data_IF_102495546894
#
_entry.id   IF_102495546894
#
_cell.length_a   1.000
_cell.length_b   1.000
_cell.length_c   1.000
_cell.angle_alpha   90.00
_cell.angle_beta   90.00
_cell.angle_gamma   90.00
#
_symmetry.space_group_name_H-M   'P 1'
#
loop_
_entity.id
_entity.type
_entity.pdbx_description
1 polymer ?
#
# COMPACT_ATOMS: atom_id res chain seq x y z
N UNK A 1 2.77 -8.31 21.32
CA UNK A 1 2.48 -9.45 21.24
C UNK A 1 4.19 -10.31 20.85
N UNK A 2 3.55 -11.52 20.93
CA UNK A 2 5.40 -12.15 20.32
C UNK A 2 5.21 -12.37 18.69
N UNK A 3 6.61 -12.04 18.28
CA UNK A 3 6.65 -12.37 17.00
C UNK A 3 6.62 -13.29 16.41
N UNK A 4 5.91 -14.69 16.89
CA UNK A 4 5.74 -16.40 16.62
C UNK A 4 4.57 -16.23 16.50
N UNK A 5 3.75 -16.30 17.73
CA UNK A 5 2.01 -16.56 18.06
C UNK A 5 1.58 -14.94 18.02
N UNK A 6 1.78 -14.50 16.62
CA UNK A 6 1.12 -13.08 15.90
C UNK A 6 -0.40 -13.45 14.93
N UNK A 7 -0.46 -14.72 14.96
CA UNK A 7 -1.53 -14.74 13.85
C UNK A 7 -2.71 -14.49 14.07
N UNK A 8 -3.44 -13.78 14.80
CA UNK A 8 -4.70 -13.50 15.27
C UNK A 8 -5.43 -12.41 14.55
N UNK A 9 -6.31 -11.95 14.82
CA UNK A 9 -7.02 -10.80 14.35
C UNK A 9 -8.16 -10.62 15.89
N UNK A 10 -8.46 -8.97 15.73
CA UNK A 10 -9.58 -8.24 16.71
C UNK A 10 -11.03 -8.05 16.31
N UNK A 11 -11.91 -7.93 16.51
CA UNK A 11 -13.04 -8.16 16.18
C UNK A 11 -13.68 -6.59 17.17
N UNK A 12 -14.62 -5.65 16.54
CA UNK A 12 -15.38 -4.62 16.90
C UNK A 12 -16.61 -4.69 16.92
N UNK A 13 -17.38 -4.92 17.71
CA UNK A 13 -18.42 -5.17 17.23
C UNK A 13 -19.63 -4.13 17.62
N UNK A 14 -20.75 -3.06 16.79
CA UNK A 14 -21.30 -1.86 17.42
C UNK A 14 -22.68 -2.64 18.03
N UNK A 15 -22.56 -2.16 19.15
CA UNK A 15 -23.98 -2.37 20.44
C UNK A 15 -25.47 -1.95 19.50
N UNK A 16 -25.56 -2.90 18.79
CA UNK A 16 -26.76 -3.21 17.81
C UNK A 16 -28.17 -3.73 18.28
N UNK A 17 -29.18 -3.84 17.90
CA UNK A 17 -29.56 -5.38 17.44
C UNK A 17 -30.01 -5.52 15.82
N UNK A 18 -29.90 -6.41 15.47
CA UNK A 18 -29.13 -6.68 14.21
C UNK A 18 -30.40 -7.28 13.97
N UNK A 19 -31.33 -6.30 13.19
CA UNK A 19 -32.32 -7.06 12.56
C UNK A 19 -32.37 -8.21 11.41
N UNK A 20 -31.74 -9.22 11.50
CA UNK A 20 -32.27 -10.27 11.09
C UNK A 20 -31.21 -10.47 9.41
N UNK A 21 -30.54 -9.26 8.90
CA UNK A 21 -29.83 -9.47 8.20
C UNK A 21 -28.32 -8.54 8.78
N UNK A 22 -27.28 -9.46 8.38
CA UNK A 22 -26.00 -9.01 9.06
C UNK A 22 -25.54 -8.43 8.60
N UNK A 23 -24.69 -8.02 9.53
CA UNK A 23 -23.75 -6.16 9.35
C UNK A 23 -22.57 -6.60 8.44
N UNK A 24 -22.63 -5.26 7.54
CA UNK A 24 -21.28 -5.08 6.88
C UNK A 24 -20.09 -5.55 7.34
N UNK A 25 -18.92 -6.22 6.85
CA UNK A 25 -17.57 -6.07 7.65
C UNK A 25 -16.79 -5.08 7.05
N UNK A 26 -16.02 -4.63 7.56
CA UNK A 26 -14.70 -3.83 7.03
C UNK A 26 -13.44 -4.76 7.97
N UNK A 27 -12.88 -4.90 6.83
CA UNK A 27 -11.28 -5.49 7.21
C UNK A 27 -10.35 -4.78 7.11
N UNK A 28 -9.07 -4.70 7.66
CA UNK A 28 -8.34 -3.63 8.17
C UNK A 28 -6.80 -4.79 7.93
N UNK A 29 -6.29 -4.36 6.77
CA UNK A 29 -5.16 -5.07 7.07
C UNK A 29 -4.08 -3.55 6.40
N UNK A 30 -2.89 -3.96 7.90
CA UNK A 30 -2.05 -2.60 7.77
C UNK A 30 -1.04 -2.56 7.03
N UNK A 31 -0.49 -1.52 7.20
CA UNK A 31 1.23 -1.37 6.31
C UNK A 31 2.17 -1.24 6.81
N UNK A 32 3.44 -0.78 6.15
CA UNK A 32 4.52 -1.02 7.33
C UNK A 32 5.44 -1.48 6.06
N UNK A 33 5.54 -1.41 5.03
CA UNK A 33 6.56 -2.30 4.13
C UNK A 33 6.82 -3.37 3.94
N UNK A 34 5.50 -4.47 4.89
CA UNK A 34 5.75 -5.42 4.40
C UNK A 34 7.09 -5.97 5.83
N UNK A 35 7.30 -4.92 6.41
CA UNK A 35 8.36 -5.04 7.26
C UNK A 35 7.65 -5.46 8.99
N UNK A 36 7.16 -4.58 8.99
CA UNK A 36 6.67 -3.58 10.34
C UNK A 36 5.03 -3.77 9.99
N UNK A 37 4.57 -3.89 11.44
CA UNK A 37 3.22 -3.55 11.92
C UNK A 37 2.14 -4.32 12.70
N UNK A 38 1.32 -4.03 13.20
CA UNK A 38 0.11 -5.10 13.73
C UNK A 38 -1.00 -4.59 13.76
N UNK A 39 -2.36 -5.14 13.32
CA UNK A 39 -3.77 -5.14 13.41
C UNK A 39 -4.05 -4.71 15.34
N UNK A 40 -2.81 -4.91 15.99
CA UNK A 40 -3.12 -4.07 17.49
C UNK A 40 -3.00 -2.92 17.50
N UNK A 41 -2.16 -1.86 17.01
CA UNK A 41 -1.35 -1.00 17.42
C UNK A 41 -2.58 -0.13 17.53
N UNK A 42 -2.44 1.18 18.34
CA UNK A 42 -3.67 1.96 18.38
C UNK A 42 -4.38 2.74 17.30
N UNK A 43 -3.30 2.98 16.40
CA UNK A 43 -4.27 4.00 15.64
C UNK A 43 -5.17 3.39 14.42
N UNK A 44 -5.01 2.07 14.60
CA UNK A 44 -5.80 1.23 13.92
C UNK A 44 -7.25 0.72 14.98
N UNK A 45 -7.48 1.38 16.13
CA UNK A 45 -8.69 1.23 16.68
C UNK A 45 -9.86 1.01 16.23
N UNK A 46 -10.69 0.35 15.88
CA UNK A 46 -11.69 0.54 14.96
C UNK A 46 -13.24 1.06 15.69
N UNK A 47 -12.86 1.03 17.32
CA UNK A 47 -14.32 1.59 18.22
C UNK A 47 -14.60 2.87 18.04
N UNK A 48 -14.02 3.81 18.18
CA UNK A 48 -14.02 4.84 17.54
C UNK A 48 -15.14 5.38 15.97
N UNK A 49 -14.64 4.30 14.83
CA UNK A 49 -15.33 4.70 13.73
C UNK A 49 -16.95 3.59 13.75
N UNK A 50 -16.48 2.76 14.10
CA UNK A 50 -17.98 1.55 14.53
C UNK A 50 -18.73 2.57 15.86
N UNK A 51 -18.23 2.95 16.29
CA UNK A 51 -19.76 4.11 17.12
C UNK A 51 -19.86 4.66 16.31
N UNK A 52 -19.20 5.65 15.80
CA UNK A 52 -19.60 6.78 14.84
C UNK A 52 -20.65 6.25 13.68
N UNK A 53 -20.52 4.76 12.69
CA UNK A 53 -21.25 4.43 11.94
C UNK A 53 -22.56 3.84 12.70
N UNK A 54 -22.67 3.92 13.66
CA UNK A 54 -24.04 3.79 14.28
C UNK A 54 -24.68 5.03 14.59
N UNK A 55 -23.85 6.39 14.99
CA UNK A 55 -24.50 7.41 14.95
C UNK A 55 -25.15 7.75 13.61
N UNK A 56 -24.72 7.34 12.64
CA UNK A 56 -25.11 7.90 11.34
C UNK A 56 -26.44 6.76 10.55
N UNK A 57 -26.48 5.92 11.29
CA UNK A 57 -27.45 4.78 11.39
C UNK A 57 -26.86 3.84 10.02
N UNK A 58 -25.76 3.64 10.26
CA UNK A 58 -24.79 2.45 8.48
C UNK A 58 -23.81 2.09 9.59
N UNK A 59 -24.06 0.81 10.32
CA UNK A 59 -23.83 0.47 11.41
C UNK A 59 -22.65 -0.72 10.96
N UNK A 60 -21.60 -0.99 10.94
CA UNK A 60 -20.33 -1.95 10.37
C UNK A 60 -19.98 -2.48 11.41
N UNK A 61 -19.30 -4.03 11.35
CA UNK A 61 -18.38 -4.92 11.81
C UNK A 61 -16.67 -4.26 11.69
N UNK A 62 -15.95 -3.62 12.68
CA UNK A 62 -14.79 -3.43 11.74
C UNK A 62 -13.81 -5.03 12.81
N UNK A 63 -12.77 -5.51 11.38
CA UNK A 63 -11.67 -6.42 12.21
C UNK A 63 -10.65 -5.97 11.79
N UNK A 64 -9.29 -6.13 12.86
CA UNK A 64 -8.03 -5.90 12.71
C UNK A 64 -7.71 -7.45 12.08
N UNK A 65 -6.48 -7.53 11.33
CA UNK A 65 -5.84 -8.84 11.49
C UNK A 65 -4.46 -8.57 11.47
N UNK A 66 -3.57 -9.77 11.88
CA UNK A 66 -2.00 -9.76 12.12
C UNK A 66 -2.10 -10.77 10.90
N UNK A 67 -0.62 -10.62 10.55
CA UNK A 67 0.30 -11.39 9.33
C UNK A 67 1.47 -11.51 9.48
N UNK A 68 2.31 -12.30 9.43
CA UNK A 68 3.59 -12.22 9.29
C UNK A 68 4.09 -11.09 8.41
N UNK A 69 5.27 -10.54 9.12
CA UNK A 69 5.99 -9.38 8.42
C UNK A 69 7.69 -10.02 7.95
N UNK A 70 8.57 -9.05 7.37
CA UNK A 70 9.85 -9.14 7.36
C UNK A 70 10.37 -10.64 6.45
N UNK A 71 11.05 -10.94 7.55
CA UNK A 71 12.01 -12.71 7.21
C UNK A 71 10.92 -13.41 7.57
N UNK A 72 10.07 -13.22 8.74
CA UNK A 72 9.16 -14.50 9.08
C UNK A 72 8.09 -14.68 7.71
N UNK A 73 7.48 -13.45 7.16
CA UNK A 73 6.22 -13.69 6.26
C UNK A 73 6.83 -13.72 4.98
N UNK A 74 7.71 -13.36 4.74
CA UNK A 74 9.02 -12.82 2.97
C UNK A 74 9.98 -13.55 2.96
N UNK A 75 10.33 -14.10 3.75
CA UNK A 75 12.24 -14.88 3.27
C UNK A 75 12.15 -16.48 2.39
N UNK A 76 12.31 -16.31 1.36
CA UNK A 76 12.23 -17.76 0.78
C UNK A 76 13.78 -17.79 0.01
N UNK A 77 14.28 -18.97 -0.39
CA UNK A 77 14.89 -19.49 -1.22
C UNK A 77 14.22 -20.55 -1.92
N UNK A 78 15.42 -21.59 -2.69
CA UNK A 78 15.20 -22.88 -3.33
C UNK A 78 15.10 -24.11 -2.09
N UNK A 79 16.31 -23.38 -1.55
CA UNK A 79 16.71 -24.31 -0.23
C UNK A 79 15.35 -24.40 0.66
N UNK A 80 14.67 -23.66 1.26
CA UNK A 80 13.53 -23.25 1.52
C UNK A 80 12.17 -23.73 0.88
N UNK A 81 11.81 -23.66 -0.10
CA UNK A 81 10.93 -23.88 -0.88
C UNK A 81 11.10 -25.94 -0.94
N UNK A 82 12.40 -26.26 -0.99
CA UNK A 82 12.50 -28.02 -1.32
C UNK A 82 12.19 -28.28 0.03
N UNK A 83 12.58 -27.78 1.17
CA UNK A 83 12.08 -28.16 2.43
C UNK A 83 10.46 -27.88 3.14
N UNK A 84 9.73 -27.54 1.93
CA UNK A 84 8.59 -27.27 2.34
C UNK A 84 8.10 -25.98 2.67
N UNK A 85 9.09 -24.76 2.61
CA UNK A 85 8.49 -23.95 3.46
C UNK A 85 8.28 -22.80 2.24
N UNK A 86 6.96 -22.34 2.24
CA UNK A 86 5.95 -21.93 0.96
C UNK A 86 6.68 -20.46 1.29
N UNK A 87 6.68 -20.03 -0.18
CA UNK A 87 6.68 -18.30 -0.30
C UNK A 87 5.74 -17.79 0.08
N UNK A 88 5.75 -16.34 0.22
CA UNK A 88 4.95 -15.44 0.24
C UNK A 88 3.47 -15.33 1.66
N UNK A 89 4.33 -16.12 3.00
CA UNK A 89 3.55 -16.62 4.09
C UNK A 89 2.78 -15.22 4.87
N UNK A 90 3.36 -14.02 4.75
CA UNK A 90 2.44 -12.78 5.16
C UNK A 90 0.86 -12.83 3.97
N UNK A 91 1.37 -12.90 2.36
CA UNK A 91 -0.34 -13.21 2.22
C UNK A 91 -1.38 -14.34 1.94
N UNK A 92 -0.30 -15.05 2.73
CA UNK A 92 -1.14 -16.82 2.63
C UNK A 92 -1.94 -16.21 4.36
N UNK A 93 -1.20 -16.08 5.28
CA UNK A 93 -1.63 -15.67 6.46
C UNK A 93 -3.21 -14.47 6.32
N UNK A 94 -2.76 -13.47 5.52
CA UNK A 94 -4.20 -12.29 5.19
C UNK A 94 -5.41 -13.82 4.33
N UNK A 95 -4.71 -14.24 3.45
CA UNK A 95 -6.22 -15.00 2.93
C UNK A 95 -6.43 -16.17 4.32
N UNK A 96 -5.92 -16.81 5.05
CA UNK A 96 -6.40 -17.88 5.91
C UNK A 96 -7.58 -16.31 6.62
N UNK A 97 -7.14 -15.47 6.92
CA UNK A 97 -7.70 -14.63 7.96
C UNK A 97 -9.03 -14.14 7.19
N UNK A 98 -9.36 -13.78 5.74
CA UNK A 98 -10.29 -13.70 5.00
C UNK A 98 -10.78 -15.08 4.93
N UNK A 99 -10.57 -16.25 4.89
CA UNK A 99 -11.31 -17.22 4.90
C UNK A 99 -12.01 -17.83 6.28
N UNK A 100 -10.92 -17.60 7.25
CA UNK A 100 -11.69 -17.37 9.08
C UNK A 100 -13.06 -16.19 9.18
N UNK A 101 -12.94 -15.22 8.25
CA UNK A 101 -13.86 -14.20 8.58
C UNK A 101 -15.49 -14.70 7.68
N UNK A 102 -15.37 -14.71 6.49
CA UNK A 102 -16.05 -15.59 5.80
C UNK A 102 -16.79 -16.89 6.33
N UNK A 103 -15.81 -17.81 7.28
CA UNK A 103 -16.77 -18.49 8.43
C UNK A 103 -17.00 -18.67 9.48
N UNK A 104 -16.58 -17.46 9.99
CA UNK A 104 -17.00 -17.42 11.39
C UNK A 104 -17.92 -16.01 11.83
N UNK A 105 -18.07 -15.33 11.38
CA UNK A 105 -18.20 -13.35 11.51
C UNK A 105 -19.75 -13.28 11.64
N UNK A 106 -20.07 -14.51 10.92
CA UNK A 106 -21.95 -14.55 11.30
C UNK A 106 -22.17 -14.94 12.63
N UNK A 107 -21.21 -15.48 13.56
CA UNK A 107 -21.55 -16.04 15.02
C UNK A 107 -21.30 -14.28 15.77
N UNK A 108 -20.70 -13.30 14.98
CA UNK A 108 -20.59 -12.08 15.67
C UNK A 108 -21.77 -11.14 14.81
N UNK A 109 -23.06 -11.55 14.23
CA UNK A 109 -23.83 -10.51 13.85
C UNK A 109 -23.22 -9.98 12.32
N UNK A 110 -22.11 -10.26 11.83
CA UNK A 110 -21.63 -9.93 10.51
C UNK A 110 -21.88 -10.58 9.21
N UNK A 111 -22.52 -10.26 8.10
CA UNK A 111 -22.93 -10.86 6.72
C UNK A 111 -21.49 -11.28 6.09
N UNK A 112 -21.34 -12.75 6.10
CA UNK A 112 -19.53 -12.84 5.27
C UNK A 112 -20.12 -12.70 3.90
N UNK A 113 -20.99 -12.04 3.20
CA UNK A 113 -21.13 -11.68 1.99
C UNK A 113 -21.17 -9.97 1.63
N UNK A 114 -20.91 -9.70 2.92
CA UNK A 114 -20.73 -7.73 2.74
C UNK A 114 -19.77 -7.30 3.17
N UNK A 115 -18.23 -8.33 2.78
CA UNK A 115 -17.07 -8.33 3.21
C UNK A 115 -16.22 -7.04 2.49
N UNK A 116 -15.74 -5.86 2.90
CA UNK A 116 -14.91 -4.88 2.36
C UNK A 116 -13.73 -4.98 2.91
N UNK A 117 -12.50 -5.41 2.20
CA UNK A 117 -11.03 -5.04 2.61
C UNK A 117 -10.62 -3.72 2.11
N UNK A 118 -9.70 -3.69 3.45
CA UNK A 118 -9.09 -2.00 3.33
C UNK A 118 -8.00 -1.96 3.63
N UNK A 119 -6.86 -1.66 3.70
CA UNK A 119 -5.17 -1.47 3.41
C UNK A 119 -4.84 -0.44 3.02
N UNK A 120 -3.59 0.16 3.78
CA UNK A 120 -2.79 1.41 3.54
C UNK A 120 -1.57 0.57 3.16
N UNK A 121 -0.91 1.43 2.13
CA UNK A 121 0.47 1.30 1.68
C UNK A 121 0.49 -0.40 1.36
N UNK A 122 1.80 -0.80 2.03
CA UNK A 122 1.78 -2.50 2.14
C UNK A 122 0.52 -2.82 2.15
N UNK A 123 -0.40 -2.73 3.15
CA UNK A 123 -1.76 -3.17 3.31
C UNK A 123 -2.53 -3.73 1.84
N UNK A 124 -2.78 -2.17 1.20
CA UNK A 124 -3.58 -1.76 -0.33
C UNK A 124 -2.60 -2.82 -0.99
N UNK A 125 -1.35 -2.85 -1.03
CA UNK A 125 -0.48 -3.37 -2.08
C UNK A 125 -0.60 -4.56 -1.93
N UNK A 126 -1.15 -5.39 -0.65
CA UNK A 126 -1.47 -6.59 -0.47
C UNK A 126 -2.33 -7.30 -0.56
N UNK A 127 -3.70 -6.18 -0.49
CA UNK A 127 -5.03 -6.51 -0.94
C UNK A 127 -5.21 -6.44 -2.62
N UNK A 128 -4.52 -5.72 -2.91
CA UNK A 128 -4.31 -5.98 -4.29
C UNK A 128 -3.73 -7.47 -4.96
N UNK A 129 -2.41 -7.36 -4.31
CA UNK A 129 -2.10 -8.85 -4.97
C UNK A 129 -3.03 -9.90 -4.40
N UNK A 130 -4.19 -9.88 -3.12
CA UNK A 130 -5.33 -11.18 -3.10
C UNK A 130 -6.39 -11.21 -4.29
N UNK A 131 -6.14 -10.26 -5.61
CA UNK A 131 -7.00 -10.21 -6.42
C UNK A 131 -6.36 -11.55 -7.43
N UNK A 132 -5.24 -12.20 -7.29
CA UNK A 132 -5.07 -13.14 -7.68
C UNK A 132 -5.37 -14.38 -7.57
N UNK A 133 -6.21 -14.75 -6.23
CA UNK A 133 -7.27 -15.40 -5.65
C UNK A 133 -8.17 -15.94 -6.59
N UNK A 134 -8.13 -17.31 -7.02
CA UNK A 134 -9.29 -17.91 -7.63
C UNK A 134 -10.63 -17.86 -6.72
N UNK A 135 -10.32 -17.84 -5.40
CA UNK A 135 -11.32 -17.77 -4.39
C UNK A 135 -12.04 -16.06 -4.17
N UNK A 136 -13.11 -15.96 -4.34
CA UNK A 136 -13.05 -14.50 -3.97
C UNK A 136 -13.24 -14.46 -2.44
N UNK A 137 -12.51 -13.70 -1.93
CA UNK A 137 -12.16 -13.24 -0.60
C UNK A 137 -12.53 -11.93 0.36
N UNK A 138 -13.11 -11.31 -0.88
CA UNK A 138 -14.11 -9.72 0.00
C UNK A 138 -14.88 -9.32 -1.61
N UNK A 139 -15.73 -8.45 -0.92
CA UNK A 139 -16.85 -7.78 -2.39
C UNK A 139 -16.09 -6.74 -2.59
N UNK A 140 -15.34 -5.46 -1.78
CA UNK A 140 -14.96 -4.22 -2.16
C UNK A 140 -13.81 -4.12 -1.91
N UNK A 141 -13.01 -3.44 -2.18
CA UNK A 141 -11.72 -3.38 -2.01
C UNK A 141 -11.75 -1.70 -1.83
N UNK A 142 -10.96 -1.35 -0.79
CA UNK A 142 -10.23 0.43 -0.83
C UNK A 142 -8.77 0.05 -0.45
N UNK A 143 -7.93 0.53 -1.46
CA UNK A 143 -6.44 0.21 -1.73
C UNK A 143 -6.30 2.01 -1.38
N UNK A 144 -5.64 2.49 -0.51
CA UNK A 144 -5.02 3.92 0.04
C UNK A 144 -3.87 3.61 0.40
N UNK A 145 -2.91 4.64 -0.68
CA UNK A 145 -1.74 5.28 -1.08
C UNK A 145 -0.50 3.68 -0.74
N UNK A 146 -1.42 2.62 -1.87
CA UNK A 146 -0.60 1.21 -2.15
C UNK A 146 -1.41 0.64 -2.89
N UNK A 147 -1.06 0.17 -4.06
CA UNK A 147 -1.57 -0.54 -5.21
C UNK A 147 -0.18 -1.88 -5.81
N UNK A 148 -0.64 -2.82 -6.27
CA UNK A 148 0.28 -3.85 -6.83
C UNK A 148 0.90 -3.59 -7.50
N UNK A 149 0.73 -2.04 -8.44
CA UNK A 149 1.62 -1.52 -9.64
C UNK A 149 2.57 -0.92 -8.95
N UNK A 150 2.43 -0.71 -7.32
CA UNK A 150 3.67 0.03 -6.76
C UNK A 150 4.83 -1.30 -6.19
N UNK A 151 4.21 -2.01 -5.20
CA UNK A 151 5.18 -3.13 -4.95
C UNK A 151 4.14 -4.67 -5.50
N UNK A 152 5.69 -4.55 -7.21
CA UNK A 152 5.28 -5.96 -7.54
C UNK A 152 5.66 -6.96 -7.04
N UNK A 153 5.84 -8.34 -7.02
CA UNK A 153 6.18 -9.50 -6.95
C UNK A 153 8.13 -9.28 -7.67
N UNK A 154 8.56 -10.06 -6.71
CA UNK A 154 9.63 -9.67 -8.00
C UNK A 154 10.45 -11.63 -7.89
N UNK A 155 11.05 -11.70 -9.63
CA UNK A 155 11.32 -12.99 -9.72
C UNK A 155 11.97 -13.48 -8.18
N UNK A 156 12.23 -15.10 -8.12
CA UNK A 156 12.90 -16.35 -7.22
C UNK A 156 14.44 -15.81 -7.10
N UNK A 157 15.09 -15.22 -8.58
CA UNK A 157 16.68 -15.36 -8.56
C UNK A 157 16.74 -13.72 -7.71
N UNK A 158 16.02 -12.95 -6.85
CA UNK A 158 16.65 -11.91 -6.38
C UNK A 158 15.87 -12.63 -5.03
N UNK A 159 15.28 -13.46 -4.45
CA UNK A 159 15.01 -13.95 -3.30
C UNK A 159 15.78 -15.12 -3.21
N UNK A 160 16.91 -15.33 -4.20
CA UNK A 160 18.26 -16.37 -3.79
C UNK A 160 19.23 -15.35 -3.41
N UNK A 161 19.71 -14.30 -4.10
CA UNK A 161 20.67 -12.95 -3.24
C UNK A 161 20.06 -12.42 -1.97
N UNK A 162 18.89 -12.25 -1.81
CA UNK A 162 18.17 -11.29 -0.21
C UNK A 162 18.46 -12.74 0.76
N UNK A 163 18.29 -14.47 0.41
CA UNK A 163 18.46 -15.31 1.29
C UNK A 163 20.18 -15.38 1.67
N UNK A 164 20.43 -14.89 1.09
CA UNK A 164 22.89 -15.37 0.85
C UNK A 164 22.79 -14.17 1.65
N UNK A 165 22.54 -13.05 1.54
CA UNK A 165 23.10 -12.16 2.42
C UNK A 165 22.03 -11.77 3.98
N UNK A 166 21.20 -12.68 3.49
CA UNK A 166 20.76 -13.11 4.63
C UNK A 166 21.30 -14.03 5.90
N UNK A 167 21.53 -15.52 5.21
CA UNK A 167 22.55 -16.58 5.65
C UNK A 167 23.99 -16.23 6.08
N UNK A 168 24.45 -14.93 5.28
CA UNK A 168 26.25 -14.12 5.49
C UNK A 168 26.14 -13.44 7.04
N UNK A 169 24.80 -12.45 7.02
CA UNK A 169 24.46 -11.90 8.24
C UNK A 169 24.21 -12.68 9.44
N UNK A 170 23.57 -14.15 9.17
CA UNK A 170 23.08 -14.84 10.38
C UNK A 170 24.89 -15.38 10.96
N UNK A 171 25.87 -15.43 10.55
CA UNK A 171 27.04 -16.44 9.94
C UNK A 171 26.15 -17.95 9.67
N UNK A 172 25.52 -18.28 8.64
CA UNK A 172 25.04 -19.83 8.31
C UNK A 172 25.75 -19.84 7.22
N UNK A 173 26.89 -19.52 6.87
CA UNK A 173 27.32 -19.95 5.00
C UNK A 173 27.93 -21.00 4.99
N UNK A 174 28.53 -21.62 6.03
CA UNK A 174 29.42 -22.39 6.51
C UNK A 174 28.61 -23.37 6.71
N UNK A 175 27.04 -23.51 6.88
CA UNK A 175 26.35 -24.71 6.75
C UNK A 175 25.83 -25.06 5.66
N UNK A 176 25.14 -26.56 5.04
CA UNK A 176 24.59 -27.23 4.11
C UNK A 176 23.13 -27.05 4.21
N UNK A 177 22.15 -26.56 3.34
CA UNK A 177 20.58 -27.27 2.94
C UNK A 177 20.13 -27.71 4.59
N UNK A 178 20.05 -28.50 4.53
CA UNK A 178 18.72 -28.62 6.10
C UNK A 178 19.38 -28.43 7.48
N UNK A 179 21.13 -28.63 7.47
CA UNK A 179 21.18 -27.98 8.53
C UNK A 179 21.24 -26.60 8.75
N UNK A 180 21.46 -26.00 7.58
CA UNK A 180 21.14 -24.25 7.57
C UNK A 180 19.92 -24.10 8.16
N UNK A 181 18.39 -24.73 7.74
CA UNK A 181 17.63 -24.77 8.24
C UNK A 181 16.95 -25.05 9.42
N UNK A 182 17.77 -26.03 10.04
CA UNK A 182 17.85 -26.68 11.48
C UNK A 182 18.45 -25.36 12.22
N UNK A 183 19.34 -24.92 11.92
CA UNK A 183 20.04 -23.73 12.08
C UNK A 183 19.37 -22.68 12.38
N UNK A 184 18.37 -22.19 11.44
CA UNK A 184 17.46 -20.57 11.49
C UNK A 184 16.10 -21.04 12.43
N UNK A 185 15.72 -21.98 12.09
CA UNK A 185 14.51 -22.44 13.11
C UNK A 185 14.85 -22.30 14.80
N UNK A 186 16.02 -22.84 15.12
CA UNK A 186 16.38 -22.42 16.43
C UNK A 186 17.46 -20.83 17.13
N UNK A 187 17.43 -20.29 16.00
CA UNK A 187 17.54 -19.07 16.39
C UNK A 187 16.70 -18.21 16.77
N UNK A 188 16.57 -17.46 18.30
CA UNK A 188 15.46 -16.71 18.78
C UNK A 188 15.09 -15.79 17.99
N UNK A 189 13.65 -15.89 17.46
CA UNK A 189 12.92 -14.60 17.01
C UNK A 189 13.88 -12.87 17.04
N UNK A 190 14.07 -12.36 18.38
CA UNK A 190 14.96 -11.25 18.50
C UNK A 190 15.82 -11.36 18.28
N UNK A 191 16.89 -12.23 18.13
CA UNK A 191 17.89 -12.13 17.19
C UNK A 191 18.44 -12.44 15.97
N UNK A 192 17.25 -13.23 15.29
CA UNK A 192 17.39 -13.45 13.98
C UNK A 192 16.59 -11.71 13.16
N UNK A 193 16.18 -11.21 13.96
CA UNK A 193 15.59 -9.95 13.72
C UNK A 193 16.73 -9.11 13.31
N UNK A 194 17.13 -8.77 14.73
CA UNK A 194 18.44 -8.05 15.03
C UNK A 194 19.62 -8.23 14.39
N UNK A 195 19.97 -9.05 13.77
CA UNK A 195 21.31 -9.58 12.57
C UNK A 195 20.77 -9.39 11.27
N UNK A 196 19.39 -9.35 11.37
CA UNK A 196 18.88 -8.95 9.39
C UNK A 196 19.54 -7.51 9.36
N UNK A 197 20.29 -7.05 8.03
CA UNK A 197 20.30 -5.95 7.90
C UNK A 197 19.52 -5.13 7.14
N UNK A 198 19.44 -4.00 6.86
CA UNK A 198 18.23 -3.37 6.29
C UNK A 198 18.66 -3.30 4.76
N UNK A 199 19.48 -4.16 4.26
CA UNK A 199 19.57 -4.45 2.83
C UNK A 199 19.03 -5.95 2.27
N UNK A 200 18.36 -6.28 3.51
CA UNK A 200 17.15 -7.90 3.45
C UNK A 200 16.01 -7.11 3.19
N UNK A 201 14.82 -6.88 2.28
CA UNK A 201 13.77 -6.38 2.08
C UNK A 201 12.95 -7.41 2.22
N UNK A 202 11.54 -7.19 2.50
CA UNK A 202 10.29 -7.74 2.68
C UNK A 202 9.58 -8.18 1.13
N UNK A 203 9.86 -8.81 0.40
CA UNK A 203 9.39 -8.41 -0.88
C UNK A 203 8.13 -9.98 -1.11
N UNK A 204 7.38 -9.55 -1.87
CA UNK A 204 6.22 -10.94 -2.49
C UNK A 204 7.36 -11.31 -3.52
N UNK A 205 7.00 -12.88 -3.76
CA UNK A 205 7.53 -13.78 -4.72
C UNK A 205 6.76 -13.81 -5.83
N UNK A 206 7.03 -13.88 -6.63
CA UNK A 206 6.29 -14.58 -8.03
C UNK A 206 7.12 -16.29 -7.98
N UNK A 207 5.56 -16.71 -7.14
CA UNK A 207 6.45 -18.36 -7.12
C UNK A 207 5.68 -18.90 -7.54
N UNK A 208 4.92 -18.66 -8.71
CA UNK A 208 3.74 -19.83 -9.87
C UNK A 208 3.01 -20.35 -8.60
N UNK A 209 2.59 -19.84 -7.56
CA UNK A 209 1.69 -20.69 -6.25
C UNK A 209 0.77 -20.02 -5.63
N UNK A 210 1.23 -19.03 -5.21
CA UNK A 210 0.22 -18.14 -4.19
C UNK A 210 0.32 -16.92 -5.38
N UNK A 211 1.68 -16.37 -6.24
CA UNK A 211 1.35 -15.29 -7.07
C UNK A 211 1.73 -15.76 -8.56
N UNK A 212 0.78 -16.00 -9.15
CA UNK A 212 1.24 -16.57 -10.89
C UNK A 212 1.61 -14.97 -11.65
N UNK A 213 1.27 -13.75 -10.99
CA UNK A 213 1.66 -12.74 -12.08
C UNK A 213 2.11 -11.59 -11.60
N UNK A 214 3.25 -10.64 -12.14
CA UNK A 214 3.11 -9.36 -11.52
C UNK A 214 2.85 -8.49 -12.85
N UNK A 215 1.89 -7.79 -11.97
CA UNK A 215 1.37 -6.72 -12.73
C UNK A 215 2.36 -5.71 -13.07
N UNK A 216 2.13 -5.14 -14.27
CA UNK A 216 2.99 -4.09 -15.00
C UNK A 216 2.13 -2.90 -15.45
N UNK A 217 2.32 -1.73 -15.63
CA UNK A 217 1.58 -0.76 -16.17
C UNK A 217 0.99 -1.60 -17.42
N UNK A 218 1.84 -1.80 -18.65
CA UNK A 218 1.56 -2.27 -19.98
C UNK A 218 0.51 -3.54 -19.84
N UNK A 219 0.73 -4.27 -18.58
CA UNK A 219 0.00 -5.26 -18.43
C UNK A 219 -1.57 -4.59 -17.66
N UNK A 220 -1.56 -3.74 -17.49
CA UNK A 220 -3.18 -2.73 -17.08
C UNK A 220 -3.73 -2.40 -18.00
N UNK A 221 -3.69 -2.46 -19.23
CA UNK A 221 -3.81 -1.79 -20.15
C UNK A 221 -5.29 -3.15 -21.10
N UNK A 222 -4.89 -4.51 -20.36
CA UNK A 222 -5.42 -5.37 -20.75
C UNK A 222 -6.93 -5.36 -19.77
N UNK A 223 -7.18 -4.83 -18.28
CA UNK A 223 -7.84 -4.65 -17.51
C UNK A 223 -9.14 -4.67 -17.81
N UNK A 224 -9.35 -3.54 -18.11
CA UNK A 224 -10.60 -2.89 -18.73
C UNK A 224 -11.69 -3.31 -19.76
N UNK A 225 -10.26 -4.34 -20.35
CA UNK A 225 -11.10 -5.28 -21.61
C UNK A 225 -11.70 -6.90 -21.33
N UNK A 226 -12.04 -6.93 -20.11
CA UNK A 226 -12.07 -7.90 -19.61
C UNK A 226 -11.77 -8.70 -19.02
N UNK A 227 -10.47 -7.73 -18.07
CA UNK A 227 -9.92 -8.65 -16.92
C UNK A 227 -8.63 -9.18 -17.19
N UNK A 228 -7.87 -9.48 -16.56
CA UNK A 228 -7.04 -10.47 -16.65
C UNK A 228 -6.53 -12.00 -16.19
N UNK A 229 -6.67 -13.08 -17.03
CA UNK A 229 -6.92 -14.34 -16.26
C UNK A 229 -5.94 -14.69 -15.27
N UNK A 230 -4.50 -13.79 -14.71
CA UNK A 230 -4.02 -14.18 -14.34
C UNK A 230 -3.91 -13.35 -12.88
N UNK A 231 -4.99 -12.45 -12.28
CA UNK A 231 -6.17 -11.74 -11.62
C UNK A 231 -7.29 -11.84 -11.83
N UNK A 232 -8.33 -13.30 -11.41
CA UNK A 232 -9.55 -13.32 -11.44
C UNK A 232 -9.86 -12.30 -10.31
N UNK A 233 -9.82 -12.07 -9.50
CA UNK A 233 -10.46 -11.22 -8.67
C UNK A 233 -10.93 -9.76 -9.27
N UNK A 234 -9.90 -9.45 -10.15
CA UNK A 234 -11.08 -8.17 -11.29
C UNK A 234 -12.49 -8.71 -11.87
N UNK A 235 -12.28 -9.72 -11.78
CA UNK A 235 -14.06 -10.56 -12.03
C UNK A 235 -15.39 -10.49 -10.62
N UNK A 236 -14.20 -10.80 -9.27
CA UNK A 236 -15.03 -11.10 -8.36
C UNK A 236 -15.30 -9.92 -7.31
N UNK A 237 -14.39 -8.90 -7.38
CA UNK A 237 -14.39 -7.55 -6.44
C UNK A 237 -15.24 -6.41 -7.65
N UNK A 238 -16.17 -6.23 -6.82
CA UNK A 238 -17.06 -5.52 -7.70
C UNK A 238 -16.78 -3.91 -7.70
N UNK A 239 -16.07 -3.41 -6.67
CA UNK A 239 -16.30 -2.22 -6.22
C UNK A 239 -14.44 -1.58 -5.50
N UNK A 240 -14.04 -0.70 -5.96
CA UNK A 240 -12.95 -0.26 -5.52
C UNK A 240 -12.85 1.12 -5.24
N UNK A 241 -12.43 1.81 -4.00
CA UNK A 241 -12.03 2.69 -3.64
C UNK A 241 -10.56 3.08 -3.38
N UNK A 242 -9.98 4.37 -4.34
CA UNK A 242 -8.69 3.98 -4.49
C UNK A 242 -8.11 5.35 -4.36
N UNK A 243 -6.89 5.91 -3.59
CA UNK A 243 -6.57 7.20 -3.71
C UNK A 243 -5.58 7.58 -2.60
N UNK A 244 -4.62 8.28 -2.89
CA UNK A 244 -3.31 8.93 -2.67
C UNK A 244 -3.47 10.17 -1.43
N UNK A 245 -2.07 10.04 -0.91
CA UNK A 245 -1.61 11.72 0.22
C UNK A 245 -1.00 12.54 -0.93
N UNK A 246 -1.31 13.99 -1.00
CA UNK A 246 -0.32 14.69 -1.95
C UNK A 246 1.03 14.51 -1.78
N UNK A 247 1.34 14.22 -0.85
CA UNK A 247 2.72 14.17 -0.53
C UNK A 247 3.28 12.86 -0.02
N UNK A 248 2.66 11.77 -0.34
CA UNK A 248 2.96 10.35 0.16
C UNK A 248 4.48 10.01 -0.01
N UNK A 249 5.00 10.51 -0.98
CA UNK A 249 6.70 10.69 -1.07
C UNK A 249 7.70 11.23 -0.11
N UNK A 250 6.96 11.77 1.03
CA UNK A 250 7.51 12.06 2.03
C UNK A 250 8.13 10.51 2.93
N UNK A 251 7.71 9.35 2.76
CA UNK A 251 7.92 8.09 3.49
C UNK A 251 9.12 7.71 3.33
N UNK A 252 9.65 8.09 1.95
CA UNK A 252 10.92 7.64 1.09
C UNK A 252 12.16 8.40 2.01
N UNK A 253 11.86 9.50 3.01
CA UNK A 253 12.98 10.12 3.61
C UNK A 253 14.20 9.27 4.51
N UNK A 254 12.83 7.95 5.22
CA UNK A 254 13.85 7.05 5.63
C UNK A 254 14.77 5.95 4.96
N UNK A 255 14.47 6.17 3.82
CA UNK A 255 15.30 5.15 2.71
C UNK A 255 16.15 6.13 2.25
N UNK A 256 16.08 7.71 1.79
CA UNK A 256 16.98 8.37 1.19
C UNK A 256 18.02 9.25 2.67
N UNK A 257 17.80 8.81 3.67
CA UNK A 257 18.49 9.87 4.94
C UNK A 257 19.84 9.86 5.05
N UNK A 258 20.13 8.73 4.02
CA UNK A 258 21.71 8.55 4.02
C UNK A 258 22.26 9.95 2.76
N UNK A 259 21.45 10.26 1.90
CA UNK A 259 21.93 10.79 0.78
C UNK A 259 21.60 12.25 1.19
N UNK A 260 22.19 12.86 2.11
CA UNK A 260 21.93 14.24 2.25
C UNK A 260 23.43 15.09 1.45
N UNK A 261 23.86 14.54 0.65
CA UNK A 261 25.03 15.45 -0.19
C UNK A 261 25.56 14.74 -1.16
N UNK A 262 25.25 15.82 -2.23
CA UNK A 262 25.02 15.94 -3.98
C UNK A 262 24.14 14.62 -4.54
N UNK A 263 23.02 14.61 -3.66
CA UNK A 263 22.24 13.84 -4.24
C UNK A 263 21.36 13.71 -5.69
N UNK A 264 21.46 15.17 -5.70
CA UNK A 264 20.73 15.91 -7.43
C UNK A 264 21.55 14.61 -8.47
N UNK A 265 22.78 14.73 -8.43
CA UNK A 265 23.97 13.95 -9.20
C UNK A 265 23.37 13.09 -9.14
N UNK A 266 24.10 12.72 -8.19
CA UNK A 266 24.05 10.81 -7.38
C UNK A 266 22.55 10.14 -8.28
N UNK A 267 21.21 10.93 -8.09
CA UNK A 267 19.95 10.39 -9.01
C UNK A 267 19.70 10.90 -10.33
N UNK A 268 20.24 11.42 -10.90
CA UNK A 268 20.95 11.54 -12.15
C UNK A 268 21.43 10.76 -12.87
N UNK A 269 22.66 10.10 -12.19
CA UNK A 269 23.36 8.92 -12.86
C UNK A 269 22.83 8.03 -12.25
N UNK A 270 21.81 7.40 -11.35
CA UNK A 270 20.73 7.06 -10.91
C UNK A 270 19.77 6.75 -12.24
N UNK A 271 19.26 7.37 -12.95
CA UNK A 271 18.52 7.54 -13.90
C UNK A 271 18.71 7.05 -15.04
N UNK A 272 19.92 7.80 -15.88
CA UNK A 272 20.61 7.52 -17.13
C UNK A 272 21.09 5.94 -16.53
N UNK A 273 22.19 5.51 -16.07
CA UNK A 273 22.24 4.69 -15.82
C UNK A 273 20.82 3.27 -16.21
N UNK A 274 20.02 3.08 -15.21
CA UNK A 274 18.49 2.39 -15.13
C UNK A 274 17.98 2.72 -16.52
N UNK A 275 18.20 3.45 -17.13
CA UNK A 275 17.76 3.90 -18.64
C UNK A 275 18.38 4.33 -19.81
N UNK A 276 19.57 3.58 -19.57
CA UNK A 276 20.55 4.35 -20.74
C UNK A 276 19.82 5.22 -22.32
N UNK A 277 19.04 4.36 -23.09
CA UNK A 277 18.62 5.00 -24.00
C UNK A 277 17.87 6.00 -24.28
N UNK A 278 17.37 6.59 -22.80
CA UNK A 278 16.55 7.74 -22.94
C UNK A 278 16.74 8.97 -21.98
N UNK A 279 18.24 9.25 -22.39
CA UNK A 279 18.66 10.17 -22.04
C UNK A 279 18.29 11.72 -22.26
N UNK A 280 17.78 11.72 -23.14
CA UNK A 280 16.89 13.02 -23.26
C UNK A 280 15.65 13.66 -22.61
N UNK A 281 15.00 12.45 -22.42
CA UNK A 281 13.76 12.01 -21.59
C UNK A 281 13.84 12.22 -20.12
N UNK A 282 14.89 11.82 -19.54
CA UNK A 282 15.62 11.85 -18.09
C UNK A 282 16.06 13.50 -18.22
N UNK A 283 16.74 14.20 -19.06
CA UNK A 283 16.70 15.26 -18.79
C UNK A 283 15.88 16.55 -18.31
N UNK A 284 14.49 16.14 -19.64
CA UNK A 284 13.29 16.63 -19.22
C UNK A 284 12.38 16.46 -18.04
N UNK A 285 12.73 15.13 -18.18
CA UNK A 285 11.94 14.66 -16.36
C UNK A 285 12.28 15.33 -15.20
N UNK A 286 14.01 15.89 -15.27
CA UNK A 286 14.71 16.46 -14.13
C UNK A 286 14.74 17.22 -14.04
N UNK A 287 14.83 17.93 -15.43
CA UNK A 287 14.03 19.68 -15.19
C UNK A 287 12.75 20.44 -14.87
N UNK A 288 11.35 18.91 -14.99
CA UNK A 288 10.27 19.44 -14.47
C UNK A 288 10.04 19.81 -13.03
N UNK A 289 10.87 18.71 -12.21
CA UNK A 289 10.87 18.66 -10.94
C UNK A 289 11.98 19.87 -9.85
N UNK A 290 12.90 20.12 -11.37
CA UNK A 290 14.03 21.45 -11.04
C UNK A 290 15.15 20.54 -9.88
N UNK A 291 15.40 19.77 -10.59
CA UNK A 291 16.73 18.68 -9.99
C UNK A 291 18.15 19.23 -11.26
N UNK A 292 19.06 19.32 -11.18
CA UNK A 292 20.14 19.71 -11.58
C UNK A 292 21.04 19.72 -10.30
N UNK A 293 22.01 19.47 -11.33
CA UNK A 293 23.85 19.70 -10.10
C UNK A 293 23.66 20.71 -10.02
N UNK A 294 23.13 22.11 -10.04
CA UNK A 294 23.52 23.62 -9.59
C UNK A 294 21.95 23.57 -8.53
N UNK A 295 21.30 22.46 -8.46
CA UNK A 295 20.04 22.34 -7.60
C UNK A 295 20.30 22.01 -5.94
N UNK A 296 20.52 22.55 -4.70
CA UNK A 296 21.31 22.85 -3.49
C UNK A 296 20.50 21.44 -3.27
N UNK A 297 21.70 20.67 -2.07
CA UNK A 297 21.05 19.49 -1.51
C UNK A 297 19.80 19.46 -0.88
N UNK A 298 19.40 20.25 -0.23
CA UNK A 298 17.78 20.24 0.13
C UNK A 298 16.62 20.25 -0.40
N UNK A 299 16.61 21.57 -1.52
CA UNK A 299 16.14 21.47 -2.40
C UNK A 299 16.27 20.26 -3.30
N UNK A 300 17.03 19.84 -3.96
CA UNK A 300 17.21 18.65 -4.93
C UNK A 300 16.62 17.06 -4.05
N UNK A 301 16.82 17.19 -2.58
CA UNK A 301 15.88 16.34 -2.16
C UNK A 301 14.49 16.10 -2.02
N UNK A 302 14.00 17.45 -1.76
CA UNK A 302 12.78 17.44 -1.70
C UNK A 302 11.91 17.38 -3.09
N UNK A 303 12.68 17.36 -4.11
CA UNK A 303 12.23 17.56 -5.63
C UNK A 303 12.34 16.07 -6.05
N UNK A 304 13.28 15.33 -5.67
CA UNK A 304 13.13 13.77 -5.61
C UNK A 304 12.20 13.17 -5.13
N UNK A 305 11.81 13.66 -3.47
CA UNK A 305 10.46 12.77 -2.82
C UNK A 305 9.34 13.28 -3.95
N UNK A 306 9.01 14.45 -4.26
CA UNK A 306 8.40 14.65 -5.19
C UNK A 306 8.11 13.63 -6.53
N UNK A 307 9.30 13.81 -7.11
CA UNK A 307 9.26 12.77 -7.95
C UNK A 307 8.68 11.22 -7.83
N UNK A 308 9.54 10.70 -6.46
CA UNK A 308 9.00 9.89 -6.36
C UNK A 308 8.04 9.47 -5.54
N UNK A 309 6.84 10.75 -5.06
CA UNK A 309 5.46 10.31 -5.32
C UNK A 309 4.85 9.90 -6.47
N UNK A 310 4.95 10.46 -7.04
CA UNK A 310 4.04 10.89 -8.36
C UNK A 310 4.33 8.75 -9.42
N UNK A 311 5.66 8.63 -9.08
CA UNK A 311 6.02 7.52 -9.75
C UNK A 311 5.35 6.15 -8.75
N UNK A 312 6.10 6.64 -7.10
CA UNK A 312 5.19 5.28 -6.79
C UNK A 312 3.70 5.03 -5.95
N UNK A 313 2.94 6.25 -5.74
CA UNK A 313 1.98 6.59 -5.34
C UNK A 313 1.03 6.68 -6.11
N UNK A 314 1.13 8.11 -6.79
CA UNK A 314 0.11 8.89 -7.41
C UNK A 314 -0.45 8.14 -8.84
N UNK A 315 0.60 7.86 -9.45
CA UNK A 315 0.73 7.08 -10.79
C UNK A 315 0.13 5.54 -10.65
N UNK A 316 1.05 4.94 -9.98
CA UNK A 316 0.02 3.54 -9.79
C UNK A 316 -1.72 3.37 -9.58
N UNK A 317 -1.60 4.32 -8.49
CA UNK A 317 -3.12 4.83 -8.12
C UNK A 317 -3.97 4.87 -9.26
N UNK A 318 -3.84 6.29 -9.93
CA UNK A 318 -4.16 6.53 -10.99
C UNK A 318 -4.63 5.40 -12.19
N UNK A 319 -3.30 4.72 -12.46
CA UNK A 319 -3.04 3.75 -13.51
C UNK A 319 -4.58 2.47 -12.93
N UNK A 320 -4.52 2.23 -12.01
CA UNK A 320 -5.27 0.91 -11.03
C UNK A 320 -6.48 1.87 -11.21
N UNK A 321 -6.86 3.07 -11.02
CA UNK A 321 -8.62 3.56 -10.86
C UNK A 321 -8.48 3.16 -12.27
N UNK A 322 -8.30 3.51 -13.25
CA UNK A 322 -8.59 3.55 -14.69
C UNK A 322 -8.99 2.30 -15.55
N UNK A 323 -8.24 1.29 -14.89
CA UNK A 323 -7.65 0.40 -15.01
C UNK A 323 -8.94 -1.34 -14.46
N UNK A 324 -9.37 -0.95 -13.20
CA UNK A 324 -10.54 -1.44 -12.52
C UNK A 324 -11.33 -1.95 -13.41
N UNK A 325 -12.17 -2.79 -13.99
CA UNK A 325 -13.65 -3.32 -14.60
C UNK A 325 -14.53 -3.09 -13.98
N UNK A 326 -14.56 -3.10 -12.41
CA UNK A 326 -15.75 -2.47 -11.65
C UNK A 326 -15.75 -1.04 -11.39
N UNK A 327 -16.83 -0.98 -10.31
CA UNK A 327 -17.35 0.64 -9.95
C UNK A 327 -16.38 1.05 -9.28
N UNK A 328 -15.49 2.52 -9.39
CA UNK A 328 -14.50 2.34 -8.74
C UNK A 328 -14.81 4.31 -8.16
N UNK A 329 -14.51 4.34 -6.95
CA UNK A 329 -14.29 5.57 -6.28
C UNK A 329 -13.03 6.00 -5.48
N UNK A 330 -12.50 7.46 -6.62
CA UNK A 330 -11.30 8.01 -6.70
C UNK A 330 -11.50 8.99 -5.17
N UNK A 331 -10.51 9.17 -4.46
CA UNK A 331 -10.18 9.91 -3.96
C UNK A 331 -8.44 10.38 -4.10
N UNK A 332 -8.18 11.85 -3.23
CA UNK A 332 -7.14 12.78 -3.03
C UNK A 332 -7.22 13.33 -1.74
N UNK A 333 -5.99 12.92 -1.01
CA UNK A 333 -5.81 13.76 0.55
C UNK A 333 -4.73 15.09 0.52
N UNK A 334 -5.20 15.97 0.88
CA UNK A 334 -4.46 17.37 1.08
C UNK A 334 -4.72 17.89 1.89
N UNK A 335 -4.71 17.39 2.94
CA UNK A 335 -5.39 17.86 4.51
C UNK A 335 -3.59 17.88 4.89
N UNK A 336 -2.59 18.62 5.41
CA UNK A 336 -1.62 19.07 5.76
C UNK A 336 -1.37 18.40 7.25
N UNK A 337 -0.59 17.55 7.67
CA UNK A 337 0.33 17.00 8.62
C UNK A 337 0.26 18.19 9.58
N UNK A 338 -0.61 18.36 10.78
CA UNK A 338 -0.24 18.71 11.58
C UNK A 338 1.28 18.95 12.89
N UNK A 339 1.44 17.51 12.80
CA UNK A 339 2.52 17.58 14.10
C UNK A 339 3.95 18.30 13.77
N UNK A 340 4.43 18.52 15.29
CA UNK A 340 6.20 18.91 14.80
C UNK A 340 7.02 18.12 13.93
N UNK A 341 7.69 18.00 12.64
CA UNK A 341 8.64 17.16 12.28
C UNK A 341 9.08 17.95 10.97
N UNK A 342 9.68 17.16 10.67
CA UNK A 342 10.35 17.25 9.00
C UNK A 342 9.43 17.61 7.45
N UNK A 343 8.04 17.19 7.88
CA UNK A 343 7.10 17.17 7.36
C UNK A 343 5.89 17.72 7.81
N UNK A 344 5.87 18.19 8.38
CA UNK A 344 4.64 19.43 9.39
C UNK A 344 4.34 20.48 8.43
N UNK A 345 3.03 20.29 7.69
CA UNK A 345 2.07 21.35 6.91
C UNK A 345 2.09 20.17 5.16
N UNK A 346 2.93 18.77 5.37
CA UNK A 346 2.77 18.19 4.49
C UNK A 346 1.49 17.34 4.84
N UNK A 347 1.09 16.89 3.38
CA UNK A 347 -0.50 15.68 3.46
C UNK A 347 0.77 14.64 3.58
N UNK A 348 1.19 14.24 4.33
CA UNK A 348 2.20 13.28 4.62
C UNK A 348 1.84 11.87 4.39
N UNK A 349 2.28 10.42 3.77
CA UNK A 349 2.06 8.87 4.34
C UNK A 349 1.57 9.23 5.39
N UNK A 350 0.71 8.10 5.55
CA UNK A 350 -0.39 7.46 6.63
C UNK A 350 -0.93 8.58 7.36
N UNK A 351 -1.03 10.20 7.55
CA UNK A 351 -1.55 11.09 8.06
C UNK A 351 -3.62 10.52 7.73
N UNK A 352 -3.91 9.93 6.39
CA UNK A 352 -4.79 9.48 5.59
C UNK A 352 -5.46 8.50 7.26
N UNK A 353 -4.57 7.54 7.96
CA UNK A 353 -4.71 6.41 8.87
C UNK A 353 -5.09 7.34 10.15
N UNK A 354 -4.27 8.53 10.52
CA UNK A 354 -4.62 9.18 11.61
C UNK A 354 -6.02 9.88 11.50
N UNK A 355 -6.72 10.57 10.27
CA UNK A 355 -7.54 10.82 10.37
C UNK A 355 -9.01 9.64 9.95
N UNK A 356 -8.77 8.62 9.67
CA UNK A 356 -9.85 8.05 9.13
C UNK A 356 -10.34 7.13 10.50
N UNK A 357 -9.47 6.72 11.28
CA UNK A 357 -9.77 6.24 12.90
C UNK A 357 -10.42 6.60 13.40
N UNK A 358 -10.21 7.83 13.54
CA UNK A 358 -10.58 8.72 14.59
C UNK A 358 -10.13 8.78 16.07
N UNK A 359 -9.02 8.09 15.78
CA UNK A 359 -8.28 7.92 17.32
C UNK A 359 -7.91 8.93 17.77
N UNK A 360 -7.26 9.76 16.95
CA UNK A 360 -6.72 10.89 17.09
C UNK A 360 -7.47 12.66 16.95
N UNK A 361 -8.37 12.63 16.87
CA UNK A 361 -9.47 13.66 16.90
C UNK A 361 -9.22 14.63 17.48
N UNK A 362 -8.52 14.25 19.13
CA UNK A 362 -8.22 15.27 19.90
C UNK A 362 -7.18 15.92 20.14
N UNK A 363 -6.35 15.28 19.18
CA UNK A 363 -5.21 16.17 19.14
C UNK A 363 -4.70 16.51 17.49
N UNK A 364 -6.13 16.66 16.72
CA UNK A 364 -5.94 17.28 15.42
C UNK A 364 -6.70 18.95 15.59
N UNK A 365 -6.64 19.91 14.58
CA UNK A 365 -7.34 20.85 14.32
C UNK A 365 -8.87 20.19 13.66
N UNK A 366 -9.50 21.59 14.42
CA UNK A 366 -11.11 21.65 13.75
C UNK A 366 -11.23 20.89 12.08
N UNK A 367 -10.25 21.40 11.15
CA UNK A 367 -10.51 21.16 10.25
C UNK A 367 -9.63 19.63 9.73
N UNK A 368 -8.95 19.63 10.13
CA UNK A 368 -8.19 17.99 10.27
C UNK A 368 -9.31 17.06 10.50
N UNK A 369 -9.97 17.48 11.51
CA UNK A 369 -11.20 16.64 12.37
C UNK A 369 -12.42 16.63 11.46
N UNK A 370 -12.79 17.33 10.96
CA UNK A 370 -13.95 17.67 9.81
C UNK A 370 -13.54 17.22 8.05
N UNK A 371 -12.31 16.84 7.87
CA UNK A 371 -11.53 16.37 6.74
C UNK A 371 -12.10 14.42 6.94
N UNK A 372 -11.20 14.64 8.79
CA UNK A 372 -10.93 12.89 8.81
C UNK A 372 -12.70 12.25 9.10
N UNK A 373 -13.46 13.11 9.42
CA UNK A 373 -15.00 12.77 9.72
C UNK A 373 -15.73 12.77 8.38
N UNK A 374 -15.21 13.23 7.27
CA UNK A 374 -15.82 12.96 5.91
C UNK A 374 -15.12 11.93 4.86
N UNK A 375 -14.03 11.40 5.51
CA UNK A 375 -13.49 10.70 5.02
C UNK A 375 -13.66 9.36 5.93
N UNK A 376 -14.19 8.89 6.67
CA UNK A 376 -14.60 8.52 7.57
C UNK A 376 -15.93 7.50 7.13
N UNK A 377 -16.90 8.84 6.93
CA UNK A 377 -18.47 8.62 6.12
C UNK A 377 -18.73 8.10 4.80
N UNK A 378 -17.32 8.44 3.96
CA UNK A 378 -17.14 7.88 2.78
C UNK A 378 -17.03 6.61 2.79
N UNK A 379 -16.00 6.00 3.87
CA UNK A 379 -15.84 4.47 3.91
C UNK A 379 -16.81 3.80 4.69
N UNK A 380 -17.41 4.01 5.66
CA UNK A 380 -18.65 4.05 6.26
C UNK A 380 -20.03 3.20 5.10
N UNK A 381 -19.78 4.20 4.40
CA UNK A 381 -20.95 4.55 3.24
C UNK A 381 -20.61 3.18 1.85
N UNK A 382 -19.44 2.99 1.77
CA UNK A 382 -18.61 2.27 0.88
C UNK A 382 -18.67 0.85 1.46
N UNK A 383 -18.56 0.59 3.00
CA UNK A 383 -18.59 -0.20 3.48
C UNK A 383 -20.13 -1.11 4.08
N UNK A 384 -21.15 -0.33 3.66
CA UNK A 384 -22.65 -0.44 3.63
C UNK A 384 -23.23 -0.53 2.11
N UNK A 385 -22.19 -0.74 1.28
CA UNK A 385 -22.28 -0.55 -0.22
C UNK A 385 -22.88 0.26 -0.54
N UNK A 386 -23.25 1.32 -0.23
CA UNK A 386 -24.13 2.97 -0.97
C UNK A 386 -22.05 3.50 -1.57
N UNK A 387 -23.12 4.59 -2.62
CA UNK A 387 -21.76 5.19 -2.92
C UNK A 387 -21.42 5.91 -2.34
N UNK A 388 -19.61 6.32 -1.58
CA UNK A 388 -19.09 7.19 -1.05
C UNK A 388 -19.26 8.37 -1.36
N UNK A 389 -19.42 8.50 -2.70
CA UNK A 389 -19.46 10.23 -3.72
C UNK A 389 -19.69 9.39 -5.26
N UNK A 390 -19.64 10.05 -6.40
CA UNK A 390 -19.93 9.76 -7.44
C UNK A 390 -18.61 8.80 -8.04
N UNK A 391 -18.85 7.80 -8.91
CA UNK A 391 -17.83 6.94 -9.33
C UNK A 391 -17.35 7.34 -10.47
N UNK A 392 -16.07 7.53 -10.62
CA UNK A 392 -15.37 7.54 -11.69
C UNK A 392 -15.04 7.07 -12.88
N UNK A 393 -14.71 7.16 -13.88
CA UNK A 393 -14.89 6.39 -15.69
C UNK A 393 -13.86 6.91 -16.38
N UNK A 394 -13.94 6.25 -17.05
CA UNK A 394 -12.29 7.20 -18.30
C UNK A 394 -12.80 7.93 -19.10
N UNK A 395 -14.37 7.98 -19.26
CA UNK A 395 -15.15 8.85 -19.83
C UNK A 395 -15.68 10.77 -19.00
N UNK A 396 -15.56 10.14 -17.67
CA UNK A 396 -16.14 10.75 -16.94
C UNK A 396 -14.85 10.86 -15.46
N UNK A 397 -14.04 11.74 -15.58
CA UNK A 397 -12.85 11.38 -14.80
C UNK A 397 -13.31 12.49 -13.27
N UNK A 398 -13.56 11.50 -12.13
CA UNK A 398 -14.12 12.27 -10.91
C UNK A 398 -12.93 11.82 -9.84
N UNK A 399 -12.97 12.89 -9.05
CA UNK A 399 -12.54 12.17 -7.80
C UNK A 399 -13.01 13.25 -6.75
N UNK A 400 -12.72 12.63 -5.46
CA UNK A 400 -13.47 13.46 -4.17
C UNK A 400 -11.99 13.81 -3.77
N UNK A 401 -11.95 14.64 -3.28
CA UNK A 401 -10.83 16.16 -3.28
C UNK A 401 -10.66 16.28 -1.03
N UNK A 402 -10.46 15.95 -0.76
CA UNK A 402 -10.53 16.32 1.32
C UNK A 402 -9.16 17.17 1.34
N UNK A 403 -9.47 18.45 1.69
CA UNK A 403 -8.55 18.93 2.49
C UNK A 403 -8.02 19.85 0.95
N UNK A 404 -6.74 20.53 2.01
CA UNK A 404 -6.16 21.72 1.10
C UNK A 404 -5.99 23.03 1.13
N UNK A 405 -5.97 23.58 0.23
CA UNK A 405 -5.81 25.18 0.83
C UNK A 405 -7.31 25.71 1.33
N UNK A 406 -8.24 25.12 0.45
CA UNK A 406 -9.64 25.47 0.99
C UNK A 406 -10.23 25.04 1.96
N UNK A 407 -9.61 23.93 2.44
CA UNK A 407 -9.79 23.14 3.69
C UNK A 407 -11.60 22.35 3.11
N UNK A 408 -11.75 22.69 2.08
CA UNK A 408 -13.03 21.87 1.67
C UNK A 408 -12.82 20.52 1.46
N UNK A 409 -14.19 19.21 1.47
CA UNK A 409 -14.00 18.03 0.94
C UNK A 409 -15.58 18.29 -0.03
N UNK A 410 -14.80 17.65 -1.28
CA UNK A 410 -15.99 18.39 -2.30
C UNK A 410 -15.20 17.46 -3.53
N UNK A 411 -16.31 16.71 -5.14
CA UNK A 411 -15.94 16.15 -5.75
C UNK A 411 -15.57 17.18 -6.42
N UNK A 412 -14.45 16.84 -7.39
CA UNK A 412 -13.70 17.68 -8.57
C UNK A 412 -13.52 16.60 -9.86
N UNK A 413 -13.27 16.97 -11.18
CA UNK A 413 -12.69 16.66 -12.04
C UNK A 413 -11.63 16.23 -11.40
N UNK A 414 -11.14 14.98 -12.13
CA UNK A 414 -10.14 13.90 -11.75
C UNK A 414 -8.88 14.35 -12.95
N UNK A 415 -8.26 15.46 -12.54
CA UNK A 415 -6.88 16.05 -13.88
C UNK A 415 -6.37 16.74 -12.59
N UNK A 416 -4.75 16.56 -12.49
CA UNK A 416 -3.81 16.93 -11.75
C UNK A 416 -3.79 18.11 -11.00
N UNK A 417 -4.01 19.10 -12.06
CA UNK A 417 -3.92 20.64 -12.01
C UNK A 417 -5.78 20.74 -11.06
N UNK A 418 -5.98 19.68 -10.88
CA UNK A 418 -7.86 20.29 -10.41
C UNK A 418 -7.78 19.24 -8.98
N UNK A 419 -6.74 18.75 -8.89
CA UNK A 419 -6.97 17.67 -7.63
C UNK A 419 -5.61 18.42 -6.42
N UNK A 420 -4.75 18.96 -6.99
CA UNK A 420 -3.36 19.54 -6.13
C UNK A 420 -2.62 18.63 -6.81
N UNK A 421 -2.43 17.67 -7.65
CA UNK A 421 -1.01 17.10 -8.01
C UNK A 421 -0.24 17.54 -8.93
N UNK A 422 0.95 16.72 -9.13
CA UNK A 422 2.00 17.82 -10.16
C UNK A 422 1.53 17.15 -11.39
N UNK A 423 1.05 17.73 -12.04
CA UNK A 423 1.12 17.51 -14.01
C UNK A 423 2.18 17.14 -14.72
N UNK A 424 3.66 17.75 -14.00
CA UNK A 424 4.57 18.05 -14.72
C UNK A 424 5.38 16.65 -15.72
N UNK A 425 4.87 15.67 -15.00
CA UNK A 425 5.52 14.06 -15.38
C UNK A 425 4.57 13.64 -16.71
N UNK A 426 3.44 14.07 -16.99
CA UNK A 426 2.29 13.84 -17.69
C UNK A 426 2.56 14.96 -19.48
N UNK A 427 3.31 15.61 -18.91
CA UNK A 427 3.75 16.80 -19.87
C UNK A 427 4.59 16.32 -21.01
N UNK A 428 5.39 15.61 -20.81
CA UNK A 428 6.49 15.60 -21.65
C UNK A 428 6.07 14.13 -22.66
N UNK A 429 5.66 14.44 -24.13
CA UNK A 429 5.62 13.66 -25.00
C UNK A 429 7.03 12.21 -25.11
N UNK A 430 7.93 12.07 -24.44
CA UNK A 430 9.02 11.53 -24.54
C UNK A 430 9.82 10.60 -23.45
N UNK A 431 8.25 11.02 -22.43
CA UNK A 431 8.41 10.19 -20.94
C UNK A 431 8.78 8.96 -20.78
N UNK A 432 9.74 8.60 -19.90
CA UNK A 432 10.43 7.46 -19.86
C UNK A 432 8.45 6.48 -19.53
N UNK A 433 8.74 4.92 -19.81
CA UNK A 433 7.66 4.26 -20.13
C UNK A 433 7.27 3.80 -18.39
N UNK A 434 6.37 3.89 -17.51
CA UNK A 434 5.99 4.14 -16.58
C UNK A 434 7.14 3.04 -16.16
N UNK A 435 7.06 1.47 -16.42
CA UNK A 435 7.79 0.40 -15.81
C UNK A 435 8.96 0.81 -15.73
N UNK A 436 9.66 1.54 -16.63
CA UNK A 436 11.10 1.49 -16.62
C UNK A 436 11.25 2.71 -15.48
N UNK A 437 10.30 3.74 -15.63
CA UNK A 437 10.63 4.72 -14.22
C UNK A 437 10.37 3.78 -12.93
N UNK A 438 9.36 3.09 -12.73
CA UNK A 438 9.45 2.58 -11.38
C UNK A 438 10.37 1.45 -10.95
N UNK A 439 11.00 0.95 -12.15
CA UNK A 439 12.60 0.06 -11.75
C UNK A 439 13.46 1.11 -11.47
N UNK A 440 13.48 2.36 -12.22
CA UNK A 440 15.01 3.42 -11.74
C UNK A 440 14.81 3.74 -10.71
N UNK A 441 12.70 4.34 -9.96
CA UNK A 441 13.01 4.62 -8.59
C UNK A 441 13.36 3.03 -8.10
N UNK A 442 12.48 2.39 -7.45
CA UNK A 442 12.82 0.95 -7.24
C UNK A 442 14.77 1.20 -6.49
N UNK A 443 15.26 0.67 -7.99
CA UNK A 443 17.22 0.82 -8.01
C UNK A 443 17.62 1.57 -6.89
N UNK A 444 17.50 2.79 -7.15
CA UNK A 444 17.74 4.19 -6.15
C UNK A 444 17.38 4.29 -4.97
N UNK A 445 16.54 4.07 -4.32
CA UNK A 445 15.70 3.72 -2.79
C UNK A 445 16.90 2.52 -2.78
N UNK A 446 16.94 1.51 -3.36
CA UNK A 446 17.64 0.40 -2.48
C UNK A 446 19.16 0.30 -2.51
N UNK A 447 19.74 1.18 -3.40
CA UNK A 447 21.09 1.12 -3.05
C UNK A 447 21.46 2.07 -1.55
N UNK A 448 22.33 1.75 -1.30
CA UNK A 448 23.11 2.44 0.02
C UNK A 448 24.17 3.38 -0.64
#
# INVERSE_FOLDING_TARGET
MSDTECLNLNITVPNVQSHGKGLPVLVWVHGGALLVGSGTWPQYDFAALVRHSVGLGTPFIGVTINYRTGIFGFLTSEELRTAGFKANNGLRDQKVAFQWIKKNIAGFGGDPNQVTAIGQSAGGISLTLQLQSSEPLFQRLAAIAGTCLLGRPVPLFVHEMVYKVFCEAQGLTALSGQDRIKAIEKIPSEELIFKVPPSVPALPALDADFLCASPTFQSAEAWSKGGDPAIPGLKWCKELLVGDMKDDGTIFDGALAHRVQGIASAFEESLKRSIPQQGKAIDSLLSAYHISSSTSDRAAYLSILELGNDIAFYIPEETFARRFPGTTYVYHLNEPNPWDGPFKGFASHLFDVALLFRNYDAQLPLHAIEVGHAFGDGLIKFANSQAPWQASSQSKPVAWVFGGEAGTSELREDFPEKVDRRNAIFEFKDTPGWDALHMAWTEFIARR
#
